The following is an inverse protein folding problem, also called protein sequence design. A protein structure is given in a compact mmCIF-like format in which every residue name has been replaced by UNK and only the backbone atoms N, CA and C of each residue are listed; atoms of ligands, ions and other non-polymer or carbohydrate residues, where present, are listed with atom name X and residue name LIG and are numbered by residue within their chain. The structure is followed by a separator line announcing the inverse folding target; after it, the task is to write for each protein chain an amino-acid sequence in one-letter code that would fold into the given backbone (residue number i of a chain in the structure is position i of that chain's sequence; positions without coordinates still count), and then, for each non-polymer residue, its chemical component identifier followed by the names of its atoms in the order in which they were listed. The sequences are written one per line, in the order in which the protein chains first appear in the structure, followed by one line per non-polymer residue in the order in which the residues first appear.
data_IF_814640559189
#
_entry.id   IF_814640559189
#
_cell.length_a   1.000
_cell.length_b   1.000
_cell.length_c   1.000
_cell.angle_alpha   90.00
_cell.angle_beta   90.00
_cell.angle_gamma   90.00
#
_symmetry.space_group_name_H-M   'P 1'
#
loop_
_entity.id
_entity.type
_entity.pdbx_description
1 polymer ?
#
# COMPACT_ATOMS: atom_id res chain seq x y z
N UNK A 1 -1.71 -6.86 15.92
CA UNK A 1 -0.06 -7.28 15.15
C UNK A 1 -0.76 -8.07 13.65
N UNK A 2 -1.45 -8.88 14.12
CA UNK A 2 -2.03 -9.96 12.55
C UNK A 2 -2.61 -9.15 11.11
N UNK A 3 -3.52 -8.29 11.10
CA UNK A 3 -3.75 -7.30 10.51
C UNK A 3 -2.79 -6.68 9.55
N UNK A 4 -1.83 -6.53 10.06
CA UNK A 4 -0.57 -5.54 9.51
C UNK A 4 -0.03 -6.44 8.15
N UNK A 5 0.74 -7.35 9.00
CA UNK A 5 1.83 -8.24 8.22
C UNK A 5 0.23 -9.07 6.93
N UNK A 6 -0.69 -9.54 7.72
CA UNK A 6 -1.50 -9.85 5.98
C UNK A 6 -1.58 -8.69 5.05
N UNK A 7 -1.94 -7.42 5.41
CA UNK A 7 -2.21 -6.66 4.48
C UNK A 7 -0.97 -5.98 3.87
N UNK A 8 0.47 -6.20 4.47
CA UNK A 8 1.50 -6.12 3.80
C UNK A 8 2.06 -7.47 2.62
N UNK A 9 1.86 -9.11 3.65
CA UNK A 9 1.74 -9.54 2.34
C UNK A 9 0.78 -9.75 1.03
N UNK A 10 -0.72 -9.28 0.87
CA UNK A 10 -1.31 -9.02 -0.31
C UNK A 10 -0.86 -7.88 -0.95
N UNK A 11 -0.23 -6.97 -0.23
CA UNK A 11 0.71 -5.90 -1.58
C UNK A 11 1.57 -6.48 -1.90
N UNK A 12 2.54 -6.98 -1.08
CA UNK A 12 3.61 -7.77 -1.85
C UNK A 12 2.92 -9.08 -3.14
N UNK A 13 2.27 -9.96 -2.84
CA UNK A 13 2.15 -10.60 -4.06
C UNK A 13 1.28 -10.04 -5.10
N UNK A 14 0.36 -8.86 -4.92
CA UNK A 14 -0.23 -7.95 -5.92
C UNK A 14 1.23 -7.64 -6.76
N UNK A 15 2.20 -6.97 -6.10
CA UNK A 15 3.30 -6.56 -6.81
C UNK A 15 4.07 -7.26 -7.37
N UNK A 16 4.39 -8.17 -6.80
CA UNK A 16 5.26 -10.10 -7.51
C UNK A 16 4.72 -10.21 -8.39
N UNK A 17 2.82 -9.93 -8.40
CA UNK A 17 2.26 -10.71 -9.45
C UNK A 17 2.81 -10.05 -11.05
N UNK A 18 3.25 -8.97 -10.94
CA UNK A 18 3.43 -8.06 -12.01
C UNK A 18 4.84 -7.77 -12.37
N UNK A 19 6.06 -7.89 -11.23
CA UNK A 19 7.32 -7.20 -11.88
C UNK A 19 7.48 -7.79 -11.02
N UNK A 20 7.76 -9.48 -10.72
CA UNK A 20 9.16 -10.19 -10.89
C UNK A 20 9.66 -10.80 -11.61
N UNK A 21 10.90 -10.91 -11.50
CA UNK A 21 12.00 -11.96 -12.79
C UNK A 21 12.00 -13.06 -13.01
N UNK A 22 10.65 -13.43 -12.68
CA UNK A 22 10.76 -14.99 -13.06
C UNK A 22 9.51 -14.92 -14.12
N UNK A 23 9.58 -16.28 -15.00
CA UNK A 23 8.43 -16.51 -15.94
C UNK A 23 6.73 -16.30 -15.33
N UNK A 24 6.73 -16.46 -14.00
CA UNK A 24 5.59 -16.36 -13.44
C UNK A 24 4.77 -15.30 -13.53
N UNK A 25 4.93 -14.20 -14.13
CA UNK A 25 4.33 -12.94 -13.62
C UNK A 25 2.82 -12.33 -15.03
N UNK A 26 1.96 -11.85 -14.47
CA UNK A 26 0.90 -11.23 -15.78
C UNK A 26 1.44 -11.03 -16.98
N UNK A 27 2.29 -10.29 -17.10
CA UNK A 27 2.88 -9.60 -18.18
C UNK A 27 3.32 -10.73 -19.44
N UNK A 28 4.11 -11.50 -18.51
CA UNK A 28 4.84 -12.56 -19.33
C UNK A 28 3.41 -13.99 -19.92
N UNK A 29 3.07 -13.95 -18.91
CA UNK A 29 1.46 -14.82 -18.57
C UNK A 29 0.58 -14.03 -20.13
N UNK A 30 0.31 -12.83 -20.41
CA UNK A 30 -0.75 -12.10 -20.85
C UNK A 30 -0.07 -11.94 -22.22
N UNK A 31 1.06 -11.89 -22.64
CA UNK A 31 1.85 -12.00 -23.53
C UNK A 31 1.54 -13.69 -24.52
N UNK A 32 1.70 -14.62 -23.68
CA UNK A 32 1.58 -15.96 -24.18
C UNK A 32 0.36 -16.71 -24.26
N UNK A 33 -0.78 -15.54 -24.16
CA UNK A 33 -2.49 -16.09 -23.43
C UNK A 33 -3.25 -15.02 -24.27
N UNK A 34 -2.24 -13.91 -25.28
CA UNK A 34 -3.34 -12.89 -25.79
C UNK A 34 -4.01 -13.43 -26.55
N UNK A 35 -3.36 -14.49 -27.53
CA UNK A 35 -4.31 -14.63 -28.77
C UNK A 35 -5.27 -15.67 -28.78
N UNK A 36 -4.87 -16.71 -27.68
CA UNK A 36 -6.01 -18.03 -26.76
C UNK A 36 -6.78 -16.98 -26.27
N UNK A 37 -6.61 -16.43 -25.45
CA UNK A 37 -7.73 -15.96 -24.31
C UNK A 37 -7.58 -14.59 -23.89
N UNK A 38 -7.54 -13.61 -25.19
CA UNK A 38 -7.55 -12.36 -25.52
C UNK A 38 -8.78 -11.37 -24.28
N UNK A 39 -10.06 -12.22 -24.21
CA UNK A 39 -11.10 -11.85 -23.34
C UNK A 39 -10.75 -11.50 -21.75
N UNK A 40 -10.15 -13.09 -21.14
CA UNK A 40 -9.80 -13.34 -19.85
C UNK A 40 -8.36 -12.45 -19.78
N UNK A 41 -7.54 -12.48 -20.58
CA UNK A 41 -6.08 -10.86 -20.50
C UNK A 41 -6.35 -10.04 -20.11
N UNK A 42 -7.22 -9.11 -21.14
CA UNK A 42 -8.04 -7.61 -20.89
C UNK A 42 -8.67 -7.89 -19.36
N UNK A 43 -9.75 -8.70 -19.06
CA UNK A 43 -10.66 -8.76 -18.00
C UNK A 43 -9.52 -8.91 -16.49
N UNK A 44 -8.41 -9.51 -16.38
CA UNK A 44 -7.29 -9.79 -15.41
C UNK A 44 -6.71 -8.12 -15.56
N UNK A 45 -6.27 -8.09 -16.62
CA UNK A 45 -5.74 -6.74 -16.79
C UNK A 45 -6.28 -5.80 -15.93
N UNK A 46 -7.24 -5.37 -16.35
CA UNK A 46 -8.06 -3.97 -15.90
C UNK A 46 -8.61 -4.46 -14.42
N UNK A 47 -8.68 -5.95 -13.87
CA UNK A 47 -9.12 -6.18 -12.36
C UNK A 47 -7.45 -5.67 -11.45
N UNK A 48 -6.31 -6.06 -12.24
CA UNK A 48 -5.35 -6.02 -11.81
C UNK A 48 -4.79 -4.43 -11.97
N UNK A 49 -4.87 -3.31 -12.63
CA UNK A 49 -5.27 -2.20 -12.76
C UNK A 49 -5.87 -1.26 -11.96
N UNK A 50 -7.61 -1.72 -11.75
CA UNK A 50 -7.87 -1.34 -10.73
C UNK A 50 -7.61 -1.00 -8.99
N UNK A 51 -7.00 -2.71 -8.81
CA UNK A 51 -6.02 -2.86 -7.77
C UNK A 51 -4.79 -2.16 -7.54
N UNK A 52 -4.05 -1.63 -8.90
CA UNK A 52 -2.99 -0.60 -8.55
C UNK A 52 -3.41 0.66 -8.17
N UNK A 53 -4.53 1.14 -8.96
CA UNK A 53 -5.28 2.42 -8.72
C UNK A 53 -5.58 2.74 -7.14
N UNK A 54 -6.42 1.56 -6.68
CA UNK A 54 -6.50 1.62 -4.94
C UNK A 54 -5.02 1.36 -4.11
N UNK A 55 -4.23 0.87 -4.77
CA UNK A 55 -3.18 1.05 -3.77
C UNK A 55 -2.27 2.27 -3.69
N UNK A 56 -2.08 2.99 -4.93
CA UNK A 56 -1.75 4.70 -5.46
C UNK A 56 -2.44 5.71 -4.93
N UNK A 57 -4.14 5.38 -4.48
CA UNK A 57 -4.87 6.10 -4.34
C UNK A 57 -5.06 5.90 -2.39
N UNK A 58 -4.69 5.07 -2.30
CA UNK A 58 -3.84 4.83 -0.96
C UNK A 58 -2.70 5.72 -0.44
N UNK A 59 -1.89 5.66 -1.17
CA UNK A 59 -0.74 6.31 -1.12
C UNK A 59 -0.66 7.15 -0.71
N UNK A 60 -1.25 8.05 -1.90
CA UNK A 60 -1.14 9.60 -2.16
C UNK A 60 -2.64 9.92 -0.87
N UNK A 61 -3.36 9.66 -0.41
CA UNK A 61 -4.72 9.97 0.49
C UNK A 61 -4.02 9.76 1.42
N UNK A 62 -3.18 9.06 2.41
CA UNK A 62 -2.31 9.31 3.75
C UNK A 62 -1.18 9.90 3.57
N UNK A 63 -0.05 10.02 2.78
CA UNK A 63 0.67 10.98 3.09
C UNK A 63 0.60 12.46 2.04
N UNK A 64 -0.42 12.40 1.36
CA UNK A 64 -0.14 13.59 0.35
C UNK A 64 0.85 13.67 -0.27
N UNK A 65 1.08 14.75 -1.61
CA UNK A 65 1.88 14.56 -2.37
C UNK A 65 3.40 15.10 -1.54
N UNK A 66 3.57 16.15 -0.84
CA UNK A 66 4.53 16.21 -0.33
C UNK A 66 5.18 15.14 0.38
N UNK A 67 4.85 14.20 0.79
CA UNK A 67 4.66 12.88 1.82
C UNK A 67 5.05 11.85 1.14
N UNK A 68 5.03 11.85 -0.08
CA UNK A 68 5.06 10.89 -1.50
C UNK A 68 6.35 11.56 -1.97
N UNK A 69 6.68 12.64 -1.89
CA UNK A 69 8.17 13.93 -2.32
C UNK A 69 9.09 13.02 -1.53
N UNK A 70 8.97 13.38 -0.08
CA UNK A 70 9.98 12.93 1.01
C UNK A 70 10.17 11.57 0.89
N UNK A 71 9.24 10.85 0.90
CA UNK A 71 9.35 9.22 0.56
C UNK A 71 10.22 8.67 -0.09
N UNK A 72 10.11 9.66 -1.08
CA UNK A 72 10.67 9.22 -2.73
C UNK A 72 12.61 9.66 -2.24
N UNK A 73 12.53 10.77 -1.44
CA UNK A 73 13.54 11.31 -0.99
C UNK A 73 14.22 10.63 0.07
N UNK A 74 13.98 9.59 0.80
CA UNK A 74 14.30 9.19 1.59
C UNK A 74 14.85 7.64 0.88
N UNK A 75 13.97 7.09 0.11
CA UNK A 75 14.14 5.91 -0.47
C UNK A 75 15.46 6.19 -1.68
N UNK A 76 15.57 7.49 -1.74
CA UNK A 76 16.37 7.94 -3.23
C UNK A 76 17.98 7.62 -2.13
N UNK A 77 17.76 8.05 -1.29
CA UNK A 77 19.18 8.30 -0.19
C UNK A 77 19.83 6.99 0.40
N UNK A 78 18.61 6.18 0.76
CA UNK A 78 18.89 4.63 1.16
C UNK A 78 19.11 4.04 0.34
N UNK A 79 19.06 3.87 -1.25
CA UNK A 79 19.49 3.15 -2.37
C UNK A 79 20.51 3.75 -2.73
N UNK A 80 20.66 5.09 -2.74
CA UNK A 80 22.05 5.29 -2.55
C UNK A 80 23.41 4.75 -1.67
N UNK A 81 22.75 5.07 -0.31
CA UNK A 81 23.73 4.43 0.53
C UNK A 81 23.79 2.91 0.35
N UNK A 82 22.99 2.18 -0.46
CA UNK A 82 22.94 0.73 -0.30
C UNK A 82 23.77 0.50 -1.46
N UNK A 83 23.97 0.95 -2.72
CA UNK A 83 24.83 0.82 -3.59
C UNK A 83 25.90 0.95 -3.22
N UNK A 84 26.47 2.34 -2.54
CA UNK A 84 27.71 2.80 -2.23
C UNK A 84 28.00 1.41 -1.61
N UNK A 85 27.62 1.04 -0.24
CA UNK A 85 27.74 -0.45 0.33
C UNK A 85 28.32 -1.33 -0.67
N UNK A 86 28.07 -1.70 -1.78
CA UNK A 86 27.76 -2.94 -2.53
C UNK A 86 27.04 -4.10 -2.15
N UNK A 87 25.76 -3.62 -1.55
CA UNK A 87 24.76 -4.27 -1.05
C UNK A 87 24.15 -4.50 -2.59
N UNK A 88 23.17 -3.47 -3.23
CA UNK A 88 22.72 -3.23 -4.57
C UNK A 88 23.63 -2.86 -5.63
N UNK A 89 23.14 -3.32 -6.39
CA UNK A 89 23.75 -2.69 -8.25
C UNK A 89 22.77 -1.74 -8.52
N UNK A 90 23.28 -0.81 -9.64
CA UNK A 90 22.73 -0.11 -10.70
C UNK A 90 21.91 -1.17 -11.75
N UNK A 91 22.23 -2.10 -11.58
CA UNK A 91 21.79 -3.31 -12.51
C UNK A 91 20.41 -3.97 -11.79
N UNK A 92 19.80 -3.99 -13.10
CA UNK A 92 18.12 -4.63 -12.97
C UNK A 92 18.95 -6.38 -12.30
N UNK A 93 18.70 -6.65 -11.19
CA UNK A 93 19.29 -8.28 -10.77
C UNK A 93 17.92 -8.69 -10.09
N UNK A 94 18.03 -9.69 -9.70
CA UNK A 94 16.61 -10.43 -9.11
C UNK A 94 17.06 -9.68 -7.28
N UNK A 95 17.90 -9.69 -6.72
CA UNK A 95 17.89 -9.32 -5.35
C UNK A 95 17.33 -7.36 -4.96
N UNK A 96 18.14 -7.07 -6.26
CA UNK A 96 17.14 -5.10 -6.24
C UNK A 96 15.58 -5.44 -6.93
N UNK A 97 14.96 -6.48 -7.74
CA UNK A 97 13.73 -6.31 -8.23
C UNK A 97 12.81 -6.37 -6.60
N UNK A 98 13.39 -7.94 -6.17
CA UNK A 98 12.77 -8.44 -4.53
C UNK A 98 12.54 -7.59 -3.87
N UNK A 99 13.83 -7.17 -3.88
CA UNK A 99 14.13 -6.01 -2.20
C UNK A 99 13.19 -5.04 -2.66
N UNK A 100 12.95 -4.49 -4.05
CA UNK A 100 12.07 -3.41 -4.14
C UNK A 100 10.89 -3.26 -3.75
N UNK A 101 10.17 -4.49 -4.61
CA UNK A 101 8.98 -4.87 -4.22
C UNK A 101 8.36 -4.67 -2.88
N UNK A 102 9.75 -5.77 -1.88
CA UNK A 102 9.15 -5.92 -0.37
C UNK A 102 8.80 -4.81 0.09
N UNK A 103 10.28 -3.59 -0.29
CA UNK A 103 10.20 -1.88 0.40
C UNK A 103 8.88 -1.28 -0.06
N UNK A 104 8.29 -1.46 -1.18
CA UNK A 104 6.93 -0.80 -1.49
C UNK A 104 5.62 -1.80 -1.01
N UNK A 105 5.83 -2.70 -1.04
CA UNK A 105 4.41 -2.88 -0.45
C UNK A 105 4.73 -2.45 1.40
N UNK A 106 5.78 -2.48 1.91
CA UNK A 106 5.89 -2.29 3.13
C UNK A 106 5.69 -0.57 3.24
N UNK A 107 5.80 0.22 2.45
CA UNK A 107 5.25 1.55 2.79
C UNK A 107 3.94 1.69 2.80
N UNK A 108 2.77 0.83 1.63
CA UNK A 108 1.93 0.80 0.94
C UNK A 108 0.67 0.33 2.57
N UNK A 109 1.40 -0.75 2.87
CA UNK A 109 0.81 -1.72 4.44
C UNK A 109 0.80 -0.41 5.61
N UNK A 110 1.86 0.65 5.45
CA UNK A 110 2.24 1.38 6.91
C UNK A 110 1.17 2.19 6.55
N UNK A 111 1.33 3.09 5.01
CA UNK A 111 -0.02 3.70 4.41
C UNK A 111 -1.20 3.15 4.84
N UNK A 112 -2.04 1.83 4.98
CA UNK A 112 -3.00 1.64 5.09
C UNK A 112 -3.21 1.53 6.81
N UNK A 113 -2.11 1.65 7.37
CA UNK A 113 -2.45 1.02 8.87
C UNK A 113 -3.01 2.10 9.23
N UNK A 114 -2.05 3.62 8.89
CA UNK A 114 -2.00 5.01 9.57
C UNK A 114 -3.72 5.47 9.37
N UNK A 115 -4.26 5.09 8.58
CA UNK A 115 -5.78 5.61 8.31
C UNK A 115 -6.77 4.91 9.20
N UNK A 116 -6.64 3.22 9.70
CA UNK A 116 -7.48 2.29 10.24
C UNK A 116 -7.04 3.03 11.67
N UNK A 117 -6.05 3.24 12.29
CA UNK A 117 -5.81 4.30 13.67
C UNK A 117 -6.52 5.42 13.61
N UNK A 118 -6.22 6.72 12.93
CA UNK A 118 -6.99 8.01 12.79
C UNK A 118 -8.60 7.53 13.03
N UNK A 119 -9.21 7.18 12.21
CA UNK A 119 -10.68 6.48 12.31
C UNK A 119 -11.46 5.94 14.04
N UNK A 120 -10.35 5.43 14.19
CA UNK A 120 -10.69 4.81 15.66
C UNK A 120 -11.08 6.06 16.43
N UNK A 121 -9.66 6.75 16.41
CA UNK A 121 -9.55 7.96 17.47
C UNK A 121 -10.65 8.64 17.24
N UNK A 122 -11.22 8.75 16.04
CA UNK A 122 -12.34 10.11 15.62
C UNK A 122 -13.81 9.41 16.77
N UNK A 123 -14.03 8.30 16.28
CA UNK A 123 -15.02 7.54 16.89
C UNK A 123 -14.76 7.70 17.99
N UNK A 124 -14.14 7.51 19.05
CA UNK A 124 -13.99 6.92 20.58
C UNK A 124 -14.25 9.01 20.86
N UNK A 125 -13.35 10.04 20.05
CA UNK A 125 -13.52 11.45 20.70
C UNK A 125 -15.11 11.63 20.41
N UNK A 126 -15.53 11.50 19.45
CA UNK A 126 -17.51 11.52 19.14
C UNK A 126 -18.36 10.49 20.14
N UNK A 127 -18.13 9.78 20.63
CA UNK A 127 -19.12 8.96 21.93
C UNK A 127 -18.88 9.63 23.05
N UNK A 128 -16.99 10.14 23.67
CA UNK A 128 -16.84 10.98 24.64
C UNK A 128 -18.21 12.48 24.20
N UNK A 129 -18.35 13.08 23.26
CA UNK A 129 -18.31 14.30 23.35
C UNK A 129 -20.17 13.96 23.01
N UNK A 130 -20.62 12.47 22.71
CA UNK A 130 -22.32 12.75 23.01
C UNK A 130 -22.76 11.83 24.39
N UNK A 131 -21.46 11.29 25.08
CA UNK A 131 -21.89 11.12 26.18
C UNK A 131 -21.56 12.57 27.55
N UNK A 132 -20.71 13.46 27.04
CA UNK A 132 -21.18 14.47 27.80
C UNK A 132 -21.97 15.43 27.81
N UNK A 133 -22.67 15.37 26.01
CA UNK A 133 -23.87 15.87 26.14
C UNK A 133 -25.12 15.58 26.50
N UNK A 134 -25.31 14.18 26.42
CA UNK A 134 -26.27 13.48 27.41
C UNK A 134 -26.40 13.50 28.91
N UNK A 135 -25.21 13.98 29.63
CA UNK A 135 -24.88 13.74 30.73
C UNK A 135 -25.28 15.43 31.19
N UNK A 136 -25.38 16.72 30.43
CA UNK A 136 -25.64 17.69 30.26
C UNK A 136 -27.10 18.26 30.16
N UNK A 137 -27.62 16.79 29.39
CA UNK A 137 -29.24 16.93 29.44
C UNK A 137 -29.85 16.58 30.25
N UNK A 138 -29.61 15.56 30.55
CA UNK A 138 -30.50 15.06 31.95
C UNK A 138 -30.19 15.56 33.39
N UNK A 139 -29.17 16.15 33.23
CA UNK A 139 -28.58 17.15 34.80
C UNK A 139 -29.70 18.24 34.53
N UNK A 140 -29.67 18.83 33.51
CA UNK A 140 -30.89 20.06 33.08
C UNK A 140 -32.63 19.81 32.90
N UNK A 141 -32.92 18.61 32.91
CA UNK A 141 -33.84 17.86 32.80
C UNK A 141 -34.42 17.85 34.52
N UNK A 142 -33.36 17.77 35.59
CA UNK A 142 -33.43 17.35 36.74
C UNK A 142 -33.56 18.61 37.50
N UNK A 143 -33.40 19.67 37.11
CA UNK A 143 -33.11 21.22 37.92
C UNK A 143 -34.55 21.95 37.64
#
# INVERSE_FOLDING_TARGET
MSGFIFRWVIAFIILAATYNTTEYNYITWAQDNYDAQKALVIGLGVFLGIVYLMLFGVLFGTLGKLGVLLLIIIFALAGYILVDNGLLTLEMSDFNIWGGIAVLALVIAAAMSWRSAAKTSRKVAQEETRAKSTKKAAKAAKA
#
